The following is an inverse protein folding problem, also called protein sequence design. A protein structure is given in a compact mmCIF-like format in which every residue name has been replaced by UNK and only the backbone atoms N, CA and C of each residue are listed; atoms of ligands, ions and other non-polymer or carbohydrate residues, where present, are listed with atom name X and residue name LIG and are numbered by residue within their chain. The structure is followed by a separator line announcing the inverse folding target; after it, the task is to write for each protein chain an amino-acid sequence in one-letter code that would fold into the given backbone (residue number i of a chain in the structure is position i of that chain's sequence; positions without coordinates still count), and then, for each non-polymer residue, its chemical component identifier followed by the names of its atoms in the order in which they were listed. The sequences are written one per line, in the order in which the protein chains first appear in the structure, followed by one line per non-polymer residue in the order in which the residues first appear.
data_IF_573803459128
#
_entry.id   IF_573803459128
#
_cell.length_a   1.000
_cell.length_b   1.000
_cell.length_c   1.000
_cell.angle_alpha   90.00
_cell.angle_beta   90.00
_cell.angle_gamma   90.00
#
_symmetry.space_group_name_H-M   'P 1'
#
loop_
_entity.id
_entity.type
_entity.pdbx_description
1 polymer ?
#
# COMPACT_ATOMS: atom_id res chain seq x y z
N UNK A 1 -16.71 -8.26 -1.84
CA UNK A 1 -15.22 -7.24 -2.31
C UNK A 1 -14.05 -8.16 -2.32
N UNK A 2 -13.38 -7.92 -3.16
CA UNK A 2 -12.11 -8.55 -3.39
C UNK A 2 -11.37 -7.59 -3.81
N UNK A 3 -9.63 -7.63 -3.47
CA UNK A 3 -8.86 -6.99 -3.91
C UNK A 3 -7.82 -7.56 -5.27
N UNK A 4 -7.71 -6.70 -6.22
CA UNK A 4 -7.41 -6.76 -7.58
C UNK A 4 -6.56 -5.71 -8.12
N UNK A 5 -5.63 -6.47 -8.79
CA UNK A 5 -4.66 -4.82 -9.19
C UNK A 5 -5.64 -4.17 -10.28
N UNK A 6 -5.18 -2.75 -10.11
CA UNK A 6 -5.71 -1.61 -10.65
C UNK A 6 -6.21 -1.94 -11.88
N UNK A 7 -5.60 -2.45 -13.21
CA UNK A 7 -5.66 -2.38 -14.44
C UNK A 7 -7.08 -3.48 -14.48
N UNK A 8 -7.21 -4.73 -13.76
CA UNK A 8 -8.00 -5.56 -13.93
C UNK A 8 -10.02 -4.87 -13.34
N UNK A 9 -9.43 -3.68 -12.77
CA UNK A 9 -10.38 -3.08 -12.15
C UNK A 9 -11.18 -2.02 -13.17
N UNK A 10 -10.22 -1.52 -13.52
CA UNK A 10 -10.48 -0.88 -14.65
C UNK A 10 -11.21 -1.39 -16.17
N UNK A 11 -10.72 -2.66 -16.55
CA UNK A 11 -11.28 -3.49 -17.49
C UNK A 11 -12.75 -3.85 -16.78
N UNK A 12 -12.93 -4.07 -15.65
CA UNK A 12 -14.33 -4.01 -15.24
C UNK A 12 -14.52 -2.95 -14.90
N UNK A 13 -14.75 -1.77 -15.02
CA UNK A 13 -15.51 -0.77 -15.18
C UNK A 13 -15.72 -0.83 -16.93
N UNK A 14 -14.44 -0.60 -17.36
CA UNK A 14 -14.80 -0.01 -18.88
C UNK A 14 -15.98 -1.42 -19.67
N UNK A 15 -16.49 -2.31 -19.10
CA UNK A 15 -17.76 -3.48 -19.37
C UNK A 15 -18.51 -2.62 -18.78
N UNK A 16 -18.77 -2.03 -17.42
CA UNK A 16 -20.41 -1.78 -17.38
C UNK A 16 -20.79 -0.66 -17.77
N UNK A 17 -22.51 -1.11 -18.31
CA UNK A 17 -23.36 -0.24 -18.95
C UNK A 17 -24.35 0.09 -18.39
N UNK A 18 -24.73 1.30 -17.87
CA UNK A 18 -24.09 2.33 -18.10
C UNK A 18 -22.71 2.22 -17.33
N UNK A 19 -21.84 3.35 -17.55
CA UNK A 19 -20.49 3.60 -17.29
C UNK A 19 -20.40 3.97 -15.66
N UNK A 20 -19.99 4.00 -14.67
CA UNK A 20 -19.79 4.45 -13.50
C UNK A 20 -19.39 6.00 -13.47
N UNK A 21 -20.26 6.97 -13.27
CA UNK A 21 -20.20 8.30 -13.38
C UNK A 21 -20.51 9.26 -11.53
N UNK A 22 -19.48 9.39 -11.05
CA UNK A 22 -17.66 9.29 -11.59
C UNK A 22 -17.35 8.62 -11.56
N UNK A 23 -16.01 8.32 -12.20
CA UNK A 23 -15.74 6.75 -12.83
C UNK A 23 -15.06 6.61 -10.99
N UNK A 24 -14.62 5.03 -11.11
CA UNK A 24 -13.85 4.64 -9.50
C UNK A 24 -13.14 5.39 -9.17
N UNK A 25 -12.24 5.57 -9.63
CA UNK A 25 -11.09 6.56 -9.26
C UNK A 25 -11.36 8.11 -8.82
N UNK A 26 -12.29 8.34 -9.40
CA UNK A 26 -12.34 9.69 -9.00
C UNK A 26 -13.95 9.81 -8.16
N UNK A 27 -14.60 8.50 -7.67
CA UNK A 27 -14.97 8.57 -6.68
C UNK A 27 -14.76 8.50 -5.56
N UNK A 28 -13.49 8.17 -5.32
CA UNK A 28 -12.71 7.96 -4.09
C UNK A 28 -12.60 8.81 -3.37
N UNK A 29 -12.90 8.66 -2.36
CA UNK A 29 -12.58 9.92 -0.91
C UNK A 29 -12.08 8.95 0.22
N UNK A 30 -10.65 8.99 0.77
CA UNK A 30 -10.43 8.52 1.78
C UNK A 30 -10.34 9.92 2.92
N UNK A 31 -10.57 11.19 2.85
CA UNK A 31 -10.32 12.97 3.30
C UNK A 31 -9.04 13.31 3.24
N UNK A 32 -8.17 12.36 2.63
CA UNK A 32 -6.45 12.87 2.14
C UNK A 32 -6.28 12.92 0.99
N UNK A 33 -6.48 14.37 0.45
CA UNK A 33 -6.32 14.85 -0.61
C UNK A 33 -5.03 14.23 -1.73
N UNK A 34 -3.82 13.67 -1.39
CA UNK A 34 -2.66 13.66 -1.69
C UNK A 34 -3.10 11.90 -2.23
N UNK A 35 -3.77 11.23 -1.13
CA UNK A 35 -4.62 9.73 -1.43
C UNK A 35 -5.33 9.76 -2.20
N UNK A 36 -6.26 10.45 -2.13
CA UNK A 36 -7.12 10.51 -3.56
C UNK A 36 -6.71 11.14 -4.88
N UNK A 37 -5.66 12.10 -4.97
CA UNK A 37 -5.51 12.23 -5.94
C UNK A 37 -4.24 11.07 -6.95
N UNK A 38 -3.38 10.79 -5.63
CA UNK A 38 -2.63 9.28 -6.28
C UNK A 38 -3.56 8.85 -7.04
N UNK A 39 -4.27 8.04 -6.57
CA UNK A 39 -5.27 6.84 -6.96
C UNK A 39 -5.95 7.55 -8.71
N UNK A 40 -6.82 8.76 -8.23
CA UNK A 40 -7.18 9.52 -9.74
C UNK A 40 -6.76 9.57 -10.41
N UNK A 41 -5.33 9.86 -10.56
CA UNK A 41 -4.34 10.93 -11.60
C UNK A 41 -3.08 10.08 -11.55
N UNK A 42 -2.22 9.24 -11.02
CA UNK A 42 -0.99 8.83 -10.95
C UNK A 42 -0.97 7.44 -10.68
N UNK A 43 -1.84 7.11 -10.26
CA UNK A 43 -1.95 5.20 -9.79
C UNK A 43 -1.55 4.46 -11.16
N UNK A 44 -2.28 4.76 -12.58
CA UNK A 44 -2.45 3.98 -13.38
C UNK A 44 -1.24 4.08 -14.21
N UNK A 45 -0.51 6.13 -14.42
CA UNK A 45 0.77 5.77 -14.76
C UNK A 45 2.14 4.87 -14.39
N UNK A 46 1.93 5.65 -13.14
CA UNK A 46 3.21 4.63 -12.25
C UNK A 46 2.89 2.77 -12.46
N UNK A 47 1.68 2.55 -12.56
CA UNK A 47 1.70 1.04 -12.60
C UNK A 47 2.36 0.66 -14.67
N UNK A 48 1.77 1.35 -15.42
CA UNK A 48 2.06 1.45 -16.88
C UNK A 48 3.82 1.95 -17.01
N UNK A 49 4.24 2.71 -16.24
CA UNK A 49 5.88 2.69 -16.33
C UNK A 49 6.38 1.88 -14.82
N UNK A 50 6.17 1.05 -14.46
CA UNK A 50 6.43 -0.23 -13.65
C UNK A 50 7.20 0.32 -12.22
N UNK A 51 6.59 1.73 -12.08
CA UNK A 51 7.12 2.65 -10.83
C UNK A 51 6.43 2.35 -9.38
N UNK A 52 5.16 1.75 -9.69
CA UNK A 52 4.47 1.08 -8.48
C UNK A 52 3.60 0.23 -9.26
N UNK A 53 2.99 -0.40 -8.45
CA UNK A 53 1.98 -1.57 -8.38
C UNK A 53 0.46 -1.06 -7.75
N UNK A 54 -0.42 -1.09 -7.78
CA UNK A 54 -1.63 -0.63 -7.19
C UNK A 54 -2.66 -1.53 -7.30
N UNK A 55 -3.09 -1.98 -6.13
CA UNK A 55 -4.47 -3.08 -5.83
C UNK A 55 -5.54 -2.34 -5.27
N UNK A 56 -6.67 -2.28 -5.95
CA UNK A 56 -7.57 -1.96 -5.01
C UNK A 56 -8.79 -2.79 -4.21
N UNK A 57 -9.20 -3.04 -3.40
CA UNK A 57 -10.93 -3.36 -3.10
C UNK A 57 -12.03 -2.93 -3.67
N UNK A 58 -12.28 -3.80 -4.85
CA UNK A 58 -13.68 -3.33 -5.68
C UNK A 58 -14.72 -4.00 -5.37
N UNK A 59 -15.54 -3.34 -4.88
CA UNK A 59 -17.01 -3.42 -4.50
C UNK A 59 -17.74 -3.19 -5.99
N UNK A 60 -17.78 -4.21 -6.22
CA UNK A 60 -18.85 -4.47 -7.54
C UNK A 60 -20.30 -4.09 -7.41
N UNK A 61 -21.00 -4.46 -6.36
CA UNK A 61 -22.13 -4.59 -6.28
C UNK A 61 -22.30 -2.75 -6.22
N UNK A 62 -22.23 -1.72 -5.84
CA UNK A 62 -21.61 -0.61 -5.43
C UNK A 62 -20.95 0.20 -6.21
N UNK A 63 -20.38 -0.52 -7.15
CA UNK A 63 -19.53 0.19 -8.38
C UNK A 63 -18.56 1.55 -7.71
N UNK A 64 -17.89 1.01 -6.52
CA UNK A 64 -16.84 1.67 -5.58
C UNK A 64 -15.60 0.84 -5.28
N UNK A 65 -14.51 1.69 -5.36
CA UNK A 65 -13.27 1.59 -4.88
C UNK A 65 -13.37 1.85 -3.27
N UNK A 66 -13.13 0.49 -2.36
CA UNK A 66 -13.54 0.59 -0.96
C UNK A 66 -12.20 1.24 -0.45
N UNK A 67 -11.03 0.99 -1.16
CA UNK A 67 -9.96 0.82 -0.21
C UNK A 67 -8.38 0.28 -1.42
N UNK A 68 -7.69 0.89 -1.01
CA UNK A 68 -6.19 0.37 -2.18
C UNK A 68 -4.75 0.52 -1.44
N UNK A 69 -4.08 -0.06 -2.04
CA UNK A 69 -2.78 0.06 -1.83
C UNK A 69 -1.67 -0.17 -2.46
N UNK A 70 -0.68 1.19 -2.44
CA UNK A 70 -0.05 0.97 -3.72
C UNK A 70 1.55 0.38 -3.33
N UNK A 71 2.45 -0.75 -3.73
CA UNK A 71 4.07 -0.80 -3.42
C UNK A 71 4.89 -0.61 -4.61
N UNK A 72 5.89 -0.61 -3.97
CA UNK A 72 7.09 0.23 -5.06
C UNK A 72 8.48 -0.71 -4.29
N UNK A 73 9.47 -0.86 -5.31
CA UNK A 73 10.36 -1.27 -4.42
C UNK A 73 11.44 -0.16 -3.45
N UNK A 74 11.81 0.04 -2.38
CA UNK A 74 13.39 0.93 -2.04
C UNK A 74 14.24 0.44 -1.53
N UNK A 75 15.01 1.21 -0.82
CA UNK A 75 15.85 0.86 -0.12
C UNK A 75 16.11 1.69 1.12
N UNK A 76 16.89 1.63 2.37
CA UNK A 76 17.36 2.04 3.48
C UNK A 76 18.60 1.75 3.50
N UNK A 77 19.20 3.00 4.09
CA UNK A 77 20.65 3.32 4.72
C UNK A 77 20.48 2.48 6.14
N UNK A 78 21.49 1.82 6.02
CA UNK A 78 22.00 0.82 7.41
C UNK A 78 21.89 1.77 8.50
N UNK A 79 22.39 2.83 8.97
CA UNK A 79 22.96 3.49 10.09
C UNK A 79 21.01 4.20 9.95
N UNK A 80 20.24 4.13 8.93
CA UNK A 80 18.79 4.99 9.26
C UNK A 80 17.73 4.00 9.93
N UNK A 81 18.18 2.48 9.68
CA UNK A 81 17.54 1.54 9.62
C UNK A 81 18.11 1.33 10.98
N UNK A 82 16.38 0.78 11.99
CA UNK A 82 16.51 0.39 13.17
C UNK A 82 17.45 -0.90 13.78
N UNK A 83 18.54 -0.68 14.71
CA UNK A 83 19.49 -1.27 15.53
C UNK A 83 18.91 -3.35 15.60
N UNK A 84 17.57 -3.50 15.54
CA UNK A 84 17.12 -4.79 15.70
C UNK A 84 17.49 -5.48 13.94
N UNK A 85 17.26 -4.09 13.15
CA UNK A 85 17.96 -4.87 11.93
C UNK A 85 19.15 -5.07 11.97
N UNK A 86 19.08 -6.83 11.97
CA UNK A 86 20.79 -6.69 11.47
C UNK A 86 20.94 -6.89 10.05
N UNK A 87 21.66 -5.91 9.00
CA UNK A 87 21.50 -5.75 8.25
C UNK A 87 23.30 -6.30 7.14
N UNK A 88 23.32 -7.66 6.48
CA UNK A 88 24.38 -7.68 5.92
C UNK A 88 24.67 -6.80 4.77
N UNK A 89 23.93 -5.82 4.41
CA UNK A 89 23.80 -4.94 3.30
C UNK A 89 23.84 -3.89 3.35
N UNK A 90 24.68 -3.16 2.64
CA UNK A 90 23.95 -1.56 2.77
C UNK A 90 23.99 -1.12 1.38
N UNK A 91 23.33 -0.35 0.81
CA UNK A 91 21.68 0.01 1.38
C UNK A 91 20.67 -1.76 1.92
N UNK A 92 19.89 -1.88 2.15
CA UNK A 92 19.09 -2.73 2.77
C UNK A 92 17.73 -2.52 1.53
N UNK A 93 17.89 -3.68 1.22
CA UNK A 93 17.02 -3.80 0.11
C UNK A 93 15.50 -3.95 1.18
N UNK A 94 14.37 -3.28 0.54
CA UNK A 94 13.14 -3.15 0.96
C UNK A 94 12.11 -3.16 -0.10
N UNK A 95 10.68 -3.80 -0.05
CA UNK A 95 9.53 -3.24 -0.59
C UNK A 95 8.68 -1.60 0.08
N UNK A 96 8.59 -1.05 -0.25
CA UNK A 96 7.54 -0.28 0.34
C UNK A 96 6.23 0.12 -0.18
N UNK A 97 5.47 -0.13 0.94
CA UNK A 97 4.01 0.11 1.12
C UNK A 97 3.86 1.84 0.82
N UNK A 98 3.66 2.18 -0.22
CA UNK A 98 3.91 4.20 -0.46
C UNK A 98 2.81 4.67 -0.40
N UNK A 99 1.81 4.18 -0.31
CA UNK A 99 0.20 4.36 -0.07
C UNK A 99 -0.80 3.10 0.27
N UNK A 100 -1.68 3.60 1.19
CA UNK A 100 -2.67 2.71 1.61
C UNK A 100 -3.78 3.56 2.61
N UNK A 101 -4.81 3.30 1.26
CA UNK A 101 -6.08 4.42 2.21
C UNK A 101 -7.19 3.42 1.81
N UNK A 102 -8.20 4.02 3.27
CA UNK A 102 -9.72 3.41 3.33
C UNK A 102 -10.40 4.77 2.84
N UNK A 103 -11.21 4.45 1.86
CA UNK A 103 -12.52 5.17 1.84
C UNK A 103 -13.48 5.44 2.47
N UNK A 104 -13.99 7.00 2.80
CA UNK A 104 -14.89 7.76 4.40
C UNK A 104 -15.83 6.23 4.80
N UNK A 105 -16.71 5.90 3.74
CA UNK A 105 -18.23 5.45 3.83
C UNK A 105 -17.54 3.72 4.47
N UNK A 106 -16.56 3.31 3.77
CA UNK A 106 -15.65 1.82 4.28
C UNK A 106 -15.08 2.10 5.28
N UNK A 107 -14.90 2.75 6.47
CA UNK A 107 -14.09 2.93 7.44
C UNK A 107 -14.71 2.05 8.65
N UNK A 108 -13.30 2.29 9.99
CA UNK A 108 -13.60 1.41 10.85
C UNK A 108 -14.64 -0.18 10.74
N UNK A 109 -14.05 -0.95 9.35
CA UNK A 109 -14.73 -2.56 8.80
C UNK A 109 -13.35 -3.50 8.62
N UNK A 110 -12.06 -3.01 8.95
CA UNK A 110 -11.16 -3.63 9.31
C UNK A 110 -10.60 -4.27 7.96
N UNK A 111 -10.86 -3.08 6.94
CA UNK A 111 -10.50 -3.16 5.49
C UNK A 111 -8.76 -2.13 5.61
N UNK A 112 -8.24 -1.65 6.65
CA UNK A 112 -6.91 -1.44 6.28
C UNK A 112 -6.25 -2.21 6.69
N UNK A 113 -6.58 -3.30 7.87
CA UNK A 113 -5.80 -4.27 7.67
C UNK A 113 -5.70 -5.06 6.92
N UNK A 114 -6.94 -5.62 6.43
CA UNK A 114 -6.86 -6.49 5.57
C UNK A 114 -6.10 -6.43 4.24
N UNK A 115 -5.98 -4.59 3.45
CA UNK A 115 -5.18 -4.29 2.60
C UNK A 115 -3.62 -4.62 3.02
N UNK A 116 -3.37 -4.20 4.60
CA UNK A 116 -1.82 -4.07 5.13
C UNK A 116 -1.61 -6.14 5.16
N UNK A 117 -2.35 -6.68 5.41
CA UNK A 117 -2.21 -8.31 5.37
C UNK A 117 -2.09 -9.00 4.03
N UNK A 118 -2.73 -8.08 2.51
CA UNK A 118 -2.37 -8.40 1.58
C UNK A 118 -1.39 -7.78 1.23
N UNK A 119 -0.77 -6.85 1.66
CA UNK A 119 0.91 -5.99 1.29
C UNK A 119 1.66 -6.97 1.79
N UNK A 120 1.61 -7.51 3.44
CA UNK A 120 2.38 -8.20 3.20
C UNK A 120 2.75 -9.56 2.86
N UNK A 121 1.58 -10.04 2.44
CA UNK A 121 1.57 -11.20 1.44
C UNK A 121 2.12 -11.35 0.29
N UNK A 122 1.92 -10.12 -0.34
CA UNK A 122 2.89 -9.87 -1.83
C UNK A 122 4.50 -9.25 -1.39
N UNK A 123 4.80 -8.73 -0.09
CA UNK A 123 6.06 -8.97 0.42
C UNK A 123 6.70 -9.98 0.52
N UNK A 124 6.11 -11.43 0.93
CA UNK A 124 6.39 -13.01 0.75
C UNK A 124 6.50 -13.44 -0.73
N UNK A 125 5.58 -13.44 -0.97
CA UNK A 125 5.81 -13.71 -2.66
C UNK A 125 7.28 -13.24 -2.91
N UNK A 126 7.25 -11.82 -3.44
CA UNK A 126 8.66 -11.31 -3.79
C UNK A 126 9.82 -11.50 -3.05
N UNK A 127 9.96 -12.16 -1.95
CA UNK A 127 11.40 -12.30 -1.03
C UNK A 127 11.62 -13.81 -1.49
N UNK A 128 10.93 -14.59 -1.99
CA UNK A 128 10.45 -15.70 -2.50
C UNK A 128 11.42 -15.62 -4.17
N UNK A 129 11.42 -14.33 -4.39
CA UNK A 129 12.16 -14.59 -5.73
C UNK A 129 13.24 -13.35 -6.00
N UNK A 130 12.52 -12.41 -4.79
CA UNK A 130 14.11 -11.59 -5.02
C UNK A 130 14.16 -11.00 -3.35
N UNK A 131 15.05 -11.53 -2.73
CA UNK A 131 15.36 -11.30 -0.61
C UNK A 131 15.10 -9.72 -0.92
N UNK A 132 14.44 -9.70 0.22
CA UNK A 132 13.80 -8.24 1.16
C UNK A 132 13.92 -8.54 2.37
N UNK A 133 14.77 -7.55 3.08
CA UNK A 133 15.43 -7.42 4.27
C UNK A 133 14.39 -6.61 5.82
N UNK A 134 13.71 -6.20 4.70
CA UNK A 134 12.48 -4.88 5.77
C UNK A 134 11.14 -4.82 4.63
N UNK A 135 9.97 -4.42 5.28
CA UNK A 135 8.85 -3.46 4.55
C UNK A 135 9.06 -2.02 4.99
N UNK A 136 8.88 -1.00 4.07
CA UNK A 136 9.08 0.38 4.76
C UNK A 136 7.47 1.29 4.72
N UNK A 137 6.82 1.72 5.29
CA UNK A 137 5.85 2.81 5.17
C UNK A 137 5.96 4.15 5.24
N UNK A 138 5.03 5.24 4.69
CA UNK A 138 5.05 6.08 4.37
C UNK A 138 4.14 6.86 5.43
N UNK A 139 4.01 7.67 6.58
CA UNK A 139 2.87 7.66 7.26
C UNK A 139 2.71 9.34 7.14
N UNK A 140 1.36 9.37 6.77
CA UNK A 140 0.92 11.14 7.11
C UNK A 140 0.68 11.64 8.19
N UNK A 141 0.65 10.95 9.22
CA UNK A 141 -0.22 11.72 10.24
C UNK A 141 0.15 10.30 11.64
N UNK A 142 -0.25 10.86 12.72
CA UNK A 142 -0.16 10.27 14.10
C UNK A 142 -0.99 9.19 13.86
N UNK A 143 -2.83 9.10 13.36
CA UNK A 143 -3.17 7.82 13.10
C UNK A 143 -2.44 6.60 12.58
N UNK A 144 -2.17 7.62 11.51
CA UNK A 144 -1.21 6.07 10.69
C UNK A 144 -0.23 5.62 10.82
N UNK A 145 0.73 6.07 12.05
CA UNK A 145 1.78 6.21 13.06
C UNK A 145 1.16 5.13 13.76
N UNK A 146 -0.09 5.45 14.51
CA UNK A 146 -0.81 3.83 15.44
C UNK A 146 -1.08 2.77 15.06
N UNK A 147 -1.40 3.00 13.80
CA UNK A 147 -1.84 1.79 12.68
C UNK A 147 -0.78 1.19 12.61
N UNK A 148 0.12 1.36 11.81
CA UNK A 148 1.37 0.57 11.48
C UNK A 148 2.10 0.02 13.17
N UNK A 149 2.11 0.83 14.23
CA UNK A 149 2.96 0.01 15.35
C UNK A 149 1.86 -0.69 15.99
N UNK A 150 0.65 -0.83 15.97
CA UNK A 150 0.09 -2.11 16.29
C UNK A 150 0.55 -3.89 15.42
N UNK A 151 0.81 -3.41 14.13
CA UNK A 151 1.19 -4.68 13.82
C UNK A 151 2.90 -4.58 13.62
N UNK A 152 3.60 -4.18 14.47
CA UNK A 152 5.17 -3.95 14.57
C UNK A 152 6.09 -3.09 13.94
N UNK A 153 5.75 -2.34 12.88
CA UNK A 153 6.27 -1.07 12.82
C UNK A 153 6.94 -0.62 13.55
N UNK A 154 8.42 -0.06 13.45
CA UNK A 154 8.91 0.89 14.50
C UNK A 154 9.41 1.91 13.29
N UNK A 155 9.25 3.73 14.27
CA UNK A 155 9.88 4.55 13.29
C UNK A 155 11.45 4.39 13.15
N UNK A 156 11.61 4.84 12.28
CA UNK A 156 13.23 5.51 11.31
C UNK A 156 13.18 7.07 12.19
N UNK A 157 13.91 7.16 12.81
CA UNK A 157 15.01 8.03 13.18
C UNK A 157 13.10 9.17 13.53
N UNK A 158 13.59 10.66 13.07
CA UNK A 158 12.88 11.53 13.07
C UNK A 158 11.89 12.15 11.79
N UNK A 159 11.88 10.74 10.69
CA UNK A 159 11.23 11.14 9.56
C UNK A 159 10.13 10.41 9.48
N UNK A 160 8.68 10.76 9.07
CA UNK A 160 7.63 9.94 8.57
C UNK A 160 7.64 8.64 7.92
N UNK A 161 8.64 7.79 8.09
CA UNK A 161 8.59 6.54 7.94
C UNK A 161 8.61 5.45 9.07
N UNK A 162 8.49 4.20 9.38
CA UNK A 162 8.50 3.20 9.55
C UNK A 162 8.45 2.01 9.24
N UNK A 163 9.63 0.63 9.51
CA UNK A 163 10.15 -0.01 8.76
C UNK A 163 9.78 -1.17 10.24
N UNK A 164 9.57 -2.38 9.57
CA UNK A 164 9.60 -3.73 10.38
C UNK A 164 10.17 -5.01 9.34
N UNK A 165 11.24 -5.70 10.45
CA UNK A 165 12.11 -6.62 9.86
C UNK A 165 11.08 -8.04 8.78
N UNK A 166 11.15 -7.91 7.52
CA UNK A 166 11.19 -9.38 7.03
C UNK A 166 11.44 -10.95 8.22
N UNK A 167 12.24 -10.89 8.25
CA UNK A 167 12.67 -12.00 8.97
C UNK A 167 11.65 -12.51 10.27
N UNK A 168 11.19 -11.04 10.87
CA UNK A 168 10.68 -10.82 12.32
C UNK A 168 9.08 -11.50 11.63
N UNK A 169 8.76 -10.86 10.67
CA UNK A 169 7.63 -10.93 9.83
C UNK A 169 7.09 -12.25 9.37
N UNK A 170 8.15 -12.84 9.05
CA UNK A 170 7.41 -13.82 8.40
C UNK A 170 8.29 -15.40 8.58
N UNK A 171 8.87 -14.89 10.24
CA UNK A 171 9.30 -16.19 10.88
C UNK A 171 8.25 -17.36 12.00
#
# INVERSE_FOLDING_TARGET
MSIINLTEALSWENEQKPKPIPNLRAAFDCEEASLNAFLARFARQADEQNSARTWVNLDKKNAKISGYISISNTSVEKAEASPTIKAYTNPIPALLIARLAVDKNYKKQGLGEKLLLFGFKKAKELNEISAIQAIVVDTLNENAEKFYQRYGFIKIGSTNKMIISTKDLFS
#
